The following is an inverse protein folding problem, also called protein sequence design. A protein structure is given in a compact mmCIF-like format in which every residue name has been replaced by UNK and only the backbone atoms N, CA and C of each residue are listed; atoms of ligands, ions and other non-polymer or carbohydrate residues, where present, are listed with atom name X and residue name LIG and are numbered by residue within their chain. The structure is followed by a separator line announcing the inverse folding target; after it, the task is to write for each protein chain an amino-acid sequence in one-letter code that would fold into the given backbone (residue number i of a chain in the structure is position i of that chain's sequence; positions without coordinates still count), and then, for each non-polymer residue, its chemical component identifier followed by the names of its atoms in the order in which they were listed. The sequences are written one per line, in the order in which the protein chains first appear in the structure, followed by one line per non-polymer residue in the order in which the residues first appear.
data_IF_818313409149
#
_entry.id   IF_818313409149
#
_cell.length_a   1.000
_cell.length_b   1.000
_cell.length_c   1.000
_cell.angle_alpha   90.00
_cell.angle_beta   90.00
_cell.angle_gamma   90.00
#
_symmetry.space_group_name_H-M   'P 1'
#
loop_
_entity.id
_entity.type
_entity.pdbx_description
1 polymer ?
#
# COMPACT_ATOMS: atom_id res chain seq x y z
N UNK A 1 -18.28 37.46 -8.35
CA UNK A 1 -17.65 35.80 -7.59
C UNK A 1 -18.18 34.83 -8.50
N UNK A 2 -16.74 33.81 -9.23
CA UNK A 2 -17.51 32.60 -10.23
C UNK A 2 -16.85 31.63 -9.24
N UNK A 3 -18.05 30.94 -8.05
CA UNK A 3 -17.73 29.71 -7.88
C UNK A 3 -17.65 28.76 -8.61
N UNK A 4 -16.19 27.94 -9.10
CA UNK A 4 -16.11 27.14 -10.02
C UNK A 4 -16.44 25.65 -9.25
N UNK A 5 -17.22 24.92 -9.96
CA UNK A 5 -18.12 23.86 -9.02
C UNK A 5 -16.82 22.80 -9.68
N UNK A 6 -15.84 22.57 -9.60
CA UNK A 6 -14.90 21.31 -10.01
C UNK A 6 -15.26 20.26 -9.80
N UNK A 7 -15.94 19.68 -11.24
CA UNK A 7 -16.59 18.26 -11.60
C UNK A 7 -16.40 16.97 -10.69
N UNK A 8 -16.86 16.36 -9.90
CA UNK A 8 -16.09 15.14 -9.30
C UNK A 8 -15.89 14.15 -10.38
N UNK A 9 -14.90 13.67 -10.48
CA UNK A 9 -13.79 13.08 -11.47
C UNK A 9 -14.59 11.38 -11.16
N UNK A 10 -14.75 11.46 -12.20
CA UNK A 10 -15.50 10.08 -12.55
C UNK A 10 -14.46 8.83 -12.41
N UNK A 11 -13.52 8.10 -11.76
CA UNK A 11 -13.01 7.17 -11.75
C UNK A 11 -13.76 6.01 -12.08
N UNK A 12 -13.48 5.26 -12.92
CA UNK A 12 -13.53 3.45 -13.59
C UNK A 12 -13.10 2.93 -12.85
N UNK A 13 -12.87 1.60 -11.94
CA UNK A 13 -12.25 0.79 -11.46
C UNK A 13 -12.60 -0.66 -12.51
N UNK A 14 -11.69 -1.52 -12.74
CA UNK A 14 -11.69 -2.60 -13.77
C UNK A 14 -10.52 -3.71 -13.33
N UNK A 15 -10.94 -4.73 -12.57
CA UNK A 15 -10.04 -5.67 -12.18
C UNK A 15 -10.71 -7.08 -12.46
N UNK A 16 -9.65 -7.86 -13.09
CA UNK A 16 -9.76 -9.43 -13.01
C UNK A 16 -9.96 -10.08 -12.07
N UNK A 17 -11.32 -10.99 -11.95
CA UNK A 17 -11.52 -12.05 -11.04
C UNK A 17 -11.74 -13.42 -11.30
N UNK A 18 -11.18 -14.26 -10.54
CA UNK A 18 -11.67 -15.65 -11.17
C UNK A 18 -13.59 -15.86 -10.98
N UNK A 19 -14.26 -16.36 -12.00
CA UNK A 19 -15.63 -17.10 -11.93
C UNK A 19 -16.26 -17.10 -10.44
N UNK A 20 -15.48 -18.26 -9.80
CA UNK A 20 -15.80 -18.36 -8.34
C UNK A 20 -15.55 -17.15 -7.79
N UNK A 21 -14.81 -15.90 -7.40
CA UNK A 21 -14.99 -15.23 -6.59
C UNK A 21 -15.89 -14.12 -6.88
N UNK A 22 -16.14 -13.68 -8.83
CA UNK A 22 -17.30 -13.04 -8.35
C UNK A 22 -18.95 -13.40 -8.25
N UNK A 23 -18.88 -15.44 -8.24
CA UNK A 23 -20.35 -15.44 -7.61
C UNK A 23 -20.37 -15.44 -5.90
N UNK A 24 -19.53 -15.26 -5.34
CA UNK A 24 -18.88 -15.12 -3.83
C UNK A 24 -19.47 -13.25 -3.34
N UNK A 25 -18.66 -12.32 -4.62
CA UNK A 25 -19.04 -11.43 -4.03
C UNK A 25 -20.42 -11.01 -4.56
N UNK A 26 -21.21 -11.29 -5.68
CA UNK A 26 -22.31 -10.83 -6.27
C UNK A 26 -23.58 -11.45 -5.26
N UNK A 27 -23.17 -12.58 -4.56
CA UNK A 27 -24.26 -13.36 -3.20
C UNK A 27 -23.99 -12.26 -2.51
N UNK A 28 -22.74 -12.09 -1.50
CA UNK A 28 -22.42 -10.91 -0.74
C UNK A 28 -23.09 -9.64 -0.44
N UNK A 29 -23.19 -8.88 -2.00
CA UNK A 29 -23.98 -7.74 -2.45
C UNK A 29 -25.94 -8.30 -2.04
N UNK A 30 -26.08 -9.84 -2.51
CA UNK A 30 -27.41 -9.10 -2.57
C UNK A 30 -27.77 -9.34 -1.30
N UNK A 31 -27.10 -10.49 -0.43
CA UNK A 31 -27.53 -10.77 0.91
C UNK A 31 -27.46 -9.15 1.46
N UNK A 32 -26.96 -8.33 1.07
CA UNK A 32 -26.94 -6.54 1.41
C UNK A 32 -28.07 -5.55 0.76
N UNK A 33 -28.76 -6.46 -0.35
CA UNK A 33 -29.79 -5.60 -0.86
C UNK A 33 -29.14 -4.69 -1.83
N UNK A 34 -27.76 -4.45 -2.19
CA UNK A 34 -27.45 -3.81 -2.89
C UNK A 34 -26.77 -4.36 -4.51
N UNK A 35 -25.89 -3.55 -5.25
CA UNK A 35 -25.37 -4.25 -6.33
C UNK A 35 -23.49 -4.17 -6.02
N UNK A 36 -23.13 -5.31 -6.95
CA UNK A 36 -22.00 -5.37 -6.71
C UNK A 36 -20.76 -4.03 -6.53
N UNK A 37 -21.39 -3.21 -7.44
CA UNK A 37 -20.62 -2.44 -7.75
C UNK A 37 -20.65 -0.62 -6.43
N UNK A 38 -22.22 -1.27 -5.98
CA UNK A 38 -21.89 -0.18 -4.57
C UNK A 38 -21.41 -1.09 -3.39
N UNK A 39 -21.53 -2.18 -3.86
CA UNK A 39 -20.54 -3.04 -2.70
C UNK A 39 -19.07 -2.74 -2.39
N UNK A 40 -18.67 -2.58 -4.34
CA UNK A 40 -17.02 -2.94 -3.52
C UNK A 40 -16.67 -1.14 -3.10
N UNK A 41 -17.65 -0.09 -4.02
CA UNK A 41 -17.63 1.41 -3.63
C UNK A 41 -17.61 1.48 -2.10
N UNK A 42 -18.67 0.76 -1.65
CA UNK A 42 -18.91 1.04 0.37
C UNK A 42 -17.51 0.37 0.92
N UNK A 43 -17.15 -0.21 0.65
CA UNK A 43 -15.49 -1.36 1.20
C UNK A 43 -14.81 0.06 0.90
N UNK A 44 -14.55 0.50 -0.50
CA UNK A 44 -13.06 1.14 -0.66
C UNK A 44 -13.52 2.65 -0.05
N UNK A 45 -14.94 2.67 0.22
CA UNK A 45 -15.05 4.13 0.97
C UNK A 45 -14.76 3.77 2.67
N UNK A 46 -14.88 2.80 2.79
CA UNK A 46 -14.73 2.06 4.08
C UNK A 46 -12.96 2.34 4.21
N UNK A 47 -12.33 1.77 3.77
CA UNK A 47 -10.31 1.61 3.32
C UNK A 47 -9.64 2.80 3.22
N UNK A 48 -10.14 3.89 2.34
CA UNK A 48 -10.17 5.37 2.00
C UNK A 48 -10.32 6.05 3.34
N UNK A 49 -11.54 5.62 4.23
CA UNK A 49 -11.80 6.63 5.25
C UNK A 49 -11.03 6.11 6.77
N UNK A 50 -10.03 5.36 6.76
CA UNK A 50 -8.71 5.46 7.43
C UNK A 50 -7.46 6.11 6.43
N UNK A 51 -6.75 6.53 7.38
CA UNK A 51 -5.76 7.68 6.88
C UNK A 51 -4.70 6.27 6.47
N UNK A 52 -4.43 6.25 4.84
CA UNK A 52 -4.00 5.98 3.95
C UNK A 52 -2.41 5.55 4.47
N UNK A 53 -2.15 4.70 5.11
CA UNK A 53 -0.60 4.56 5.39
C UNK A 53 0.40 5.65 4.96
N UNK A 54 0.82 6.65 5.42
CA UNK A 54 1.96 7.37 4.52
C UNK A 54 3.23 6.66 4.22
N UNK A 55 2.96 6.37 2.55
CA UNK A 55 3.71 5.57 2.12
C UNK A 55 5.84 6.59 2.09
N UNK A 56 6.16 6.29 2.33
CA UNK A 56 7.80 6.78 1.83
C UNK A 56 7.99 6.78 0.41
N UNK A 57 9.06 7.52 0.28
CA UNK A 57 9.81 7.63 -0.95
C UNK A 57 10.20 6.36 -1.45
N UNK A 58 10.98 5.21 -0.39
CA UNK A 58 11.21 4.41 -1.05
C UNK A 58 10.09 3.08 -1.04
N UNK A 59 8.87 3.62 -1.05
CA UNK A 59 7.57 2.54 -1.51
C UNK A 59 7.71 1.54 -0.18
N UNK A 60 7.56 2.00 1.23
CA UNK A 60 7.65 1.50 2.30
C UNK A 60 7.01 2.81 3.04
N UNK A 61 6.13 1.71 4.35
CA UNK A 61 5.39 2.57 5.41
C UNK A 61 6.39 3.29 6.15
N UNK A 62 5.38 4.46 6.86
CA UNK A 62 6.60 4.86 7.88
C UNK A 62 6.84 3.86 9.18
N UNK A 63 5.92 2.80 9.34
CA UNK A 63 5.79 1.78 10.51
C UNK A 63 7.47 0.93 10.08
N UNK A 64 7.08 0.23 9.09
CA UNK A 64 8.22 -0.66 8.42
C UNK A 64 9.15 0.23 8.64
N UNK A 65 9.60 1.49 8.30
CA UNK A 65 10.83 2.24 8.00
C UNK A 65 11.64 2.48 9.45
N UNK A 66 10.49 2.76 10.69
CA UNK A 66 10.82 2.67 12.15
C UNK A 66 11.19 1.38 11.91
N UNK A 67 10.83 0.32 11.85
CA UNK A 67 11.70 -1.15 12.25
C UNK A 67 12.38 -1.13 11.99
N UNK A 68 12.69 -0.89 10.84
CA UNK A 68 14.46 -0.96 10.30
C UNK A 68 15.16 -0.30 10.72
N UNK A 69 14.67 0.95 11.37
CA UNK A 69 15.34 2.01 12.00
C UNK A 69 16.28 1.68 13.64
N UNK A 70 14.65 0.97 13.99
CA UNK A 70 15.12 0.31 15.46
C UNK A 70 15.70 -1.23 15.45
N UNK A 71 15.53 -1.78 14.10
CA UNK A 71 16.39 -3.39 14.05
C UNK A 71 17.78 -2.88 13.83
N UNK A 72 17.87 -1.66 13.26
CA UNK A 72 19.47 -1.20 12.84
C UNK A 72 20.10 -0.54 14.61
N UNK A 73 19.08 0.41 15.45
CA UNK A 73 19.75 0.35 16.91
C UNK A 73 20.31 -0.60 17.48
N UNK A 74 19.24 -1.74 17.29
CA UNK A 74 19.48 -2.74 18.45
C UNK A 74 20.62 -3.61 17.89
N UNK A 75 20.46 -3.93 16.91
CA UNK A 75 21.69 -4.73 16.04
C UNK A 75 23.43 -3.53 16.36
N UNK A 76 24.06 -4.78 17.21
CA UNK A 76 25.38 -4.70 17.76
C UNK A 76 26.02 -4.90 16.21
N UNK A 77 25.76 -4.66 14.53
CA UNK A 77 25.69 -5.42 13.66
C UNK A 77 26.53 -4.15 13.50
N UNK A 78 28.11 -4.38 14.07
CA UNK A 78 28.85 -3.88 13.00
C UNK A 78 28.70 -4.98 11.69
N UNK A 79 28.68 -4.56 10.64
CA UNK A 79 28.38 -5.25 9.40
C UNK A 79 29.56 -6.42 9.58
N UNK A 80 29.44 -7.51 8.74
CA UNK A 80 30.42 -8.26 8.54
C UNK A 80 32.13 -7.46 8.19
N UNK A 81 31.80 -6.28 8.31
CA UNK A 81 32.83 -5.58 7.97
C UNK A 81 34.10 -4.80 8.66
N UNK A 82 35.21 -5.64 9.04
CA UNK A 82 36.33 -5.31 9.89
C UNK A 82 36.59 -3.90 9.92
N UNK A 83 36.09 -3.11 8.86
CA UNK A 83 37.05 -1.66 8.53
C UNK A 83 35.92 -1.17 7.44
N UNK A 84 35.78 0.15 6.76
CA UNK A 84 35.87 0.60 5.79
C UNK A 84 35.97 -0.01 4.56
N UNK A 85 37.41 -0.29 4.51
CA UNK A 85 37.77 -0.91 2.47
C UNK A 85 36.79 -1.79 2.65
N UNK A 86 36.87 -2.47 3.50
CA UNK A 86 36.07 -3.91 3.04
C UNK A 86 34.35 -3.76 2.55
N UNK A 87 34.11 -2.69 3.46
CA UNK A 87 32.71 -1.96 3.12
C UNK A 87 32.28 -1.58 1.28
N UNK A 88 33.48 -1.03 1.02
CA UNK A 88 33.82 -0.46 -0.27
C UNK A 88 34.04 -1.39 -0.92
N UNK A 89 34.65 -2.50 -0.56
CA UNK A 89 35.05 -3.41 -2.09
C UNK A 89 33.34 -3.83 -1.86
N UNK A 90 32.75 -4.88 -0.81
CA UNK A 90 31.60 -5.49 -1.04
C UNK A 90 30.44 -4.92 -1.76
N UNK A 91 30.68 -3.19 -1.67
CA UNK A 91 29.41 -2.55 -2.79
C UNK A 91 30.19 -2.54 -4.03
N UNK A 92 31.24 -2.35 -4.32
CA UNK A 92 32.07 -2.60 -5.55
C UNK A 92 31.65 -3.79 -6.42
N UNK A 93 31.27 -5.25 -5.84
CA UNK A 93 31.38 -6.09 -6.19
C UNK A 93 29.64 -6.16 -6.45
N UNK A 94 28.59 -5.71 -5.79
CA UNK A 94 27.43 -5.77 -6.24
C UNK A 94 26.70 -5.22 -7.41
N UNK A 95 27.23 -5.05 -8.06
CA UNK A 95 27.08 -3.91 -9.72
C UNK A 95 26.98 -5.48 -10.77
#
# INVERSE_FOLDING_TARGET
MKVLLSKPSMATISFKADDSFKKKLDALAEKKGINTSAFIKLILTKEVGCELAEMTENGLTVAEELEILDSVKNDKVLGPFSNTNDLLNALKDSK
#
